data_IF_028222445503
#
_entry.id   IF_028222445503
#
_cell.length_a   1.000
_cell.length_b   1.000
_cell.length_c   1.000
_cell.angle_alpha   90.00
_cell.angle_beta   90.00
_cell.angle_gamma   90.00
#
_symmetry.space_group_name_H-M   'P 1'
#
loop_
_entity.id
_entity.type
_entity.pdbx_description
1 polymer ?
#
# COMPACT_ATOMS: atom_id res chain seq x y z
N UNK A 1 -7.04 -6.19 -1.86
CA UNK A 1 -8.01 -4.93 -1.39
C UNK A 1 -7.94 -4.02 -1.96
N UNK A 2 -8.77 -3.01 -2.43
CA UNK A 2 -9.04 -2.03 -3.20
C UNK A 2 -8.73 -0.50 -2.39
N UNK A 3 -8.28 -0.05 -2.74
CA UNK A 3 -7.87 1.38 -2.42
C UNK A 3 -8.69 2.80 -3.31
N UNK A 4 -8.92 3.96 -2.57
CA UNK A 4 -9.44 4.80 -3.09
C UNK A 4 -8.69 5.90 -2.62
N UNK A 5 -8.46 7.18 -3.71
CA UNK A 5 -8.14 8.38 -3.04
C UNK A 5 -6.63 8.19 -2.97
N UNK A 6 -5.93 7.71 -3.89
CA UNK A 6 -4.55 7.53 -3.81
C UNK A 6 -3.97 8.79 -3.82
N UNK A 7 -2.74 8.62 -3.04
CA UNK A 7 -2.07 9.92 -3.16
C UNK A 7 -0.54 9.19 -3.39
N UNK A 8 0.38 9.46 -4.32
CA UNK A 8 1.69 8.85 -4.21
C UNK A 8 2.59 10.24 -3.91
N UNK A 9 3.76 9.93 -3.33
CA UNK A 9 4.96 10.70 -2.75
C UNK A 9 6.53 10.53 -3.74
N UNK A 10 5.70 9.66 -4.74
CA UNK A 10 6.91 9.00 -5.96
C UNK A 10 6.56 9.25 -7.22
N UNK A 11 7.32 8.51 -8.19
CA UNK A 11 6.43 7.85 -9.53
C UNK A 11 5.72 6.89 -9.40
N UNK A 12 4.83 6.59 -9.76
CA UNK A 12 4.33 5.27 -10.14
C UNK A 12 4.94 4.17 -10.48
N UNK A 13 6.32 3.88 -11.05
CA UNK A 13 7.00 3.13 -11.88
C UNK A 13 7.77 2.46 -10.48
N UNK A 14 7.90 3.43 -9.03
CA UNK A 14 8.07 2.47 -7.74
C UNK A 14 7.24 1.75 -7.10
N UNK A 15 6.07 1.36 -8.04
CA UNK A 15 4.79 0.35 -7.70
C UNK A 15 5.54 -0.97 -8.66
N UNK A 16 6.20 -0.44 -9.21
CA UNK A 16 6.52 -1.99 -10.78
C UNK A 16 7.05 -3.27 -9.59
N UNK A 17 7.26 -3.37 -8.72
CA UNK A 17 7.88 -4.03 -7.56
C UNK A 17 7.36 -4.54 -6.09
N UNK A 18 8.00 -5.72 -5.58
CA UNK A 18 7.32 -6.18 -3.99
C UNK A 18 7.45 -4.90 -3.43
N UNK A 19 6.47 -4.63 -2.97
CA UNK A 19 6.57 -3.20 -1.84
C UNK A 19 5.87 -3.94 -0.72
N UNK A 20 6.00 -2.74 0.54
CA UNK A 20 5.32 -3.26 1.79
C UNK A 20 4.29 -2.00 2.39
N UNK A 21 2.95 -3.15 2.80
CA UNK A 21 2.21 -1.82 3.46
C UNK A 21 1.80 -2.02 4.64
N UNK A 22 1.24 -0.93 5.17
CA UNK A 22 0.78 -0.83 6.40
C UNK A 22 -0.41 -0.56 6.87
N UNK A 23 -1.37 -1.62 7.17
CA UNK A 23 -2.75 -1.20 7.62
C UNK A 23 -3.29 -0.48 8.40
N UNK A 24 -2.45 -0.84 9.60
CA UNK A 24 -2.62 -0.11 10.93
C UNK A 24 -1.33 0.84 11.58
N UNK A 25 -1.50 1.59 12.35
CA UNK A 25 -0.50 2.64 12.42
C UNK A 25 0.22 1.22 13.74
N UNK A 26 0.05 0.29 14.25
CA UNK A 26 0.49 -0.65 15.11
C UNK A 26 0.83 -1.76 14.56
N UNK A 27 0.32 -1.80 13.07
CA UNK A 27 0.28 -3.46 12.26
C UNK A 27 1.85 -3.64 11.87
N UNK A 28 2.35 -4.54 11.35
CA UNK A 28 3.34 -4.86 10.87
C UNK A 28 3.49 -4.27 9.58
N UNK A 29 4.32 -4.65 8.93
CA UNK A 29 4.49 -4.52 6.98
C UNK A 29 4.44 -5.50 6.61
N UNK A 30 3.20 -5.65 5.85
CA UNK A 30 3.09 -6.90 4.90
C UNK A 30 3.34 -6.19 3.54
N UNK A 31 4.25 -7.77 3.04
CA UNK A 31 5.03 -7.71 1.78
C UNK A 31 3.56 -7.65 0.75
N UNK A 32 3.47 -6.89 -0.55
CA UNK A 32 2.50 -6.91 -1.33
C UNK A 32 2.63 -6.67 -2.78
N UNK A 33 2.00 -6.39 -3.60
CA UNK A 33 2.23 -5.58 -4.72
C UNK A 33 0.66 -4.97 -4.98
N UNK A 34 1.28 -3.37 -5.81
CA UNK A 34 -0.10 -2.69 -6.00
C UNK A 34 0.26 -2.31 -7.47
N UNK A 35 -1.59 -2.44 -7.59
CA UNK A 35 -1.39 -2.12 -9.08
C UNK A 35 -2.46 -0.84 -9.16
N UNK A 36 -2.30 -0.07 -9.66
CA UNK A 36 -2.69 1.07 -10.15
C UNK A 36 -3.93 1.53 -11.14
N UNK A 37 -5.07 1.15 -10.46
CA UNK A 37 -6.53 0.69 -11.73
C UNK A 37 -6.62 2.59 -12.31
N UNK A 38 -6.61 2.90 -11.70
CA UNK A 38 -6.54 4.49 -12.33
C UNK A 38 -5.52 5.83 -11.16
N UNK A 39 -5.67 7.13 -11.65
CA UNK A 39 -4.97 7.62 -10.70
C UNK A 39 -5.60 8.46 -9.22
N UNK A 40 -6.53 7.89 -9.06
CA UNK A 40 -7.41 7.80 -7.69
C UNK A 40 -7.46 6.34 -7.27
N UNK A 41 -7.63 5.35 -8.05
CA UNK A 41 -7.71 3.77 -7.49
C UNK A 41 -6.73 3.03 -7.31
N UNK A 42 -6.96 1.90 -6.69
CA UNK A 42 -5.49 1.03 -7.01
C UNK A 42 -5.92 -0.49 -6.39
N UNK A 43 -5.39 -1.48 -6.20
CA UNK A 43 -5.51 -2.49 -5.89
C UNK A 43 -4.36 -3.50 -5.42
N UNK A 44 -4.32 -4.08 -4.08
CA UNK A 44 -3.69 -4.21 -3.37
C UNK A 44 -3.75 -5.66 -3.40
N UNK A 45 -2.40 -5.89 -3.57
CA UNK A 45 -2.45 -7.84 -3.73
C UNK A 45 -1.36 -8.36 -2.35
N UNK A 46 -2.26 -8.83 -1.53
CA UNK A 46 -1.29 -9.29 -0.10
C UNK A 46 -0.19 -10.74 -0.19
N UNK A 47 1.21 -10.56 -0.17
CA UNK A 47 1.50 -12.13 -0.51
C UNK A 47 0.81 -12.85 0.15
N UNK A 48 0.69 -12.56 1.21
CA UNK A 48 0.14 -13.69 2.88
C UNK A 48 -1.11 -12.66 3.10
N UNK A 49 -2.06 -13.79 3.18
CA UNK A 49 -3.38 -13.64 3.92
C UNK A 49 -3.09 -12.32 5.29
N UNK A 50 -4.28 -11.16 5.58
CA UNK A 50 -4.12 -10.45 6.65
C UNK A 50 -5.73 -10.28 7.25
N UNK A 51 -6.05 -11.11 8.42
CA UNK A 51 -6.78 -10.68 9.03
C UNK A 51 -7.12 -8.80 9.56
N UNK A 52 -8.63 -8.61 9.76
CA UNK A 52 -8.70 -7.18 10.73
C UNK A 52 -8.46 -5.89 9.63
N UNK A 53 -8.38 -6.29 8.05
CA UNK A 53 -8.76 -5.23 6.91
C UNK A 53 -9.73 -4.83 6.87
N UNK A 54 -10.43 -3.48 6.73
CA UNK A 54 -11.62 -3.08 7.26
C UNK A 54 -11.74 -2.10 6.20
N UNK A 55 -12.86 -1.48 5.77
CA UNK A 55 -13.32 -0.54 5.10
C UNK A 55 -12.72 0.87 5.83
N UNK A 56 -12.23 1.78 5.28
CA UNK A 56 -11.86 3.21 6.09
C UNK A 56 -10.84 3.27 6.94
N UNK A 57 -9.94 1.80 6.33
CA UNK A 57 -8.42 2.31 7.12
C UNK A 57 -7.49 2.74 5.99
N UNK A 58 -6.85 3.61 6.80
CA UNK A 58 -5.25 3.81 5.43
C UNK A 58 -4.41 2.77 5.38
N UNK A 59 -4.40 2.84 3.97
CA UNK A 59 -2.99 1.60 3.41
C UNK A 59 -1.81 2.60 3.22
N UNK A 60 -0.72 2.42 3.78
CA UNK A 60 0.46 3.16 3.37
C UNK A 60 1.61 2.32 3.15
N UNK A 61 1.87 2.82 1.71
CA UNK A 61 3.01 2.19 0.72
C UNK A 61 4.20 2.16 1.21
N UNK A 62 5.32 1.52 1.20
CA UNK A 62 6.65 1.04 1.59
C UNK A 62 7.46 1.02 0.67
N UNK A 63 8.88 1.30 0.55
CA UNK A 63 9.77 0.43 0.25
C UNK A 63 10.98 0.37 1.15
N UNK A 64 11.13 -0.72 1.32
CA UNK A 64 12.40 -1.13 1.98
C UNK A 64 13.90 -0.51 1.38
N UNK A 65 14.42 -0.39 2.11
CA UNK A 65 16.26 -0.12 1.52
C UNK A 65 17.50 -0.18 2.47
N UNK A 66 18.33 0.39 1.97
CA UNK A 66 19.39 0.35 3.00
C UNK A 66 19.66 0.96 4.41
N UNK A 67 18.63 1.81 4.29
CA UNK A 67 18.66 3.32 5.41
C UNK A 67 17.71 2.89 6.04
N UNK A 68 16.44 1.72 5.81
CA UNK A 68 15.13 1.56 6.53
C UNK A 68 13.98 1.67 5.80
N UNK A 69 12.77 2.20 5.84
CA UNK A 69 11.79 2.14 4.56
C UNK A 69 11.72 3.50 4.51
N UNK A 70 11.09 3.50 3.32
CA UNK A 70 10.93 4.90 2.48
C UNK A 70 9.38 4.90 2.24
N UNK A 71 8.79 6.03 2.84
CA UNK A 71 6.89 6.17 2.23
C UNK A 71 6.66 6.17 0.68
N UNK A 72 6.19 5.68 0.01
CA UNK A 72 5.85 5.79 -1.23
C UNK A 72 4.35 6.58 -1.36
N UNK A 73 3.72 6.68 -0.82
CA UNK A 73 2.87 6.85 -0.76
C UNK A 73 1.04 6.19 0.09
N UNK A 74 0.02 6.28 -0.06
CA UNK A 74 -0.84 5.14 -0.23
C UNK A 74 -2.35 5.85 -0.39
N UNK A 75 -3.26 5.50 0.20
CA UNK A 75 -4.97 5.38 0.21
C UNK A 75 -5.65 4.67 0.85
N UNK A 76 -6.89 4.52 0.75
CA UNK A 76 -8.03 4.49 1.76
C UNK A 76 -8.61 3.03 1.43
N UNK A 77 -8.68 2.04 2.11
CA UNK A 77 -9.48 0.94 2.14
C UNK A 77 -10.98 1.16 1.95
N UNK A 78 -11.55 0.92 0.15
CA UNK A 78 -12.68 0.98 0.45
C UNK A 78 -13.63 -0.11 -0.09
N UNK A 79 -13.10 -1.35 0.68
CA UNK A 79 -13.82 -2.94 0.48
C UNK A 79 -12.89 -3.79 1.26
#
# INVERSE_FOLDING_TARGET
IYLKQINLLTSKEELNQNLFVKVRSTGNLLEAKVDLIDKDNAKVNLVFPEDGISPGQACVFYRKDQFGHKVLGGGWISN
#
